data_IF_079882940192
#
_entry.id   IF_079882940192
#
_cell.length_a   1.000
_cell.length_b   1.000
_cell.length_c   1.000
_cell.angle_alpha   90.00
_cell.angle_beta   90.00
_cell.angle_gamma   90.00
#
_symmetry.space_group_name_H-M   'P 1'
#
loop_
_entity.id
_entity.type
_entity.pdbx_description
1 polymer ?
#
# COMPACT_ATOMS: atom_id res chain seq x y z
N UNK A 1 -15.71 8.41 -12.50
CA UNK A 1 -15.77 7.63 -10.67
C UNK A 1 -15.34 8.73 -9.76
N UNK A 2 -16.09 8.88 -9.16
CA UNK A 2 -16.47 10.25 -8.48
C UNK A 2 -15.37 11.04 -7.72
N UNK A 3 -13.71 10.52 -7.91
CA UNK A 3 -12.92 10.71 -6.29
C UNK A 3 -11.60 10.27 -7.12
N UNK A 4 -11.73 10.04 -8.45
CA UNK A 4 -10.37 9.92 -9.44
C UNK A 4 -9.78 11.11 -9.36
N UNK A 5 -9.70 11.74 -9.51
CA UNK A 5 -9.40 13.16 -10.35
C UNK A 5 -8.72 14.27 -8.48
N UNK A 6 -9.43 13.49 -7.82
CA UNK A 6 -9.40 14.21 -6.15
C UNK A 6 -8.01 13.43 -5.76
N UNK A 7 -7.95 12.19 -5.80
CA UNK A 7 -6.86 11.68 -5.08
C UNK A 7 -5.94 10.78 -5.99
N UNK A 8 -5.91 10.90 -7.18
CA UNK A 8 -4.56 10.53 -7.81
C UNK A 8 -3.81 11.92 -8.48
N UNK A 9 -2.82 11.76 -8.22
CA UNK A 9 -1.80 12.76 -9.25
C UNK A 9 -0.36 12.51 -8.01
N UNK A 10 0.49 12.35 -8.77
CA UNK A 10 2.55 12.98 -8.47
C UNK A 10 2.19 13.90 -6.93
N UNK A 11 1.52 15.41 -7.57
CA UNK A 11 1.77 16.20 -6.79
C UNK A 11 0.94 16.05 -5.43
N UNK A 12 0.25 14.96 -5.36
CA UNK A 12 -0.65 14.74 -3.87
C UNK A 12 0.61 13.62 -2.84
N UNK A 13 1.22 12.58 -3.84
CA UNK A 13 1.74 11.56 -3.49
C UNK A 13 3.14 11.89 -2.46
N UNK A 14 4.21 12.60 -3.69
CA UNK A 14 5.41 13.24 -2.82
C UNK A 14 5.17 13.82 -1.71
N UNK A 15 4.25 14.68 -1.25
CA UNK A 15 4.60 15.26 0.35
C UNK A 15 3.96 14.36 1.20
N UNK A 16 3.20 13.17 0.62
CA UNK A 16 3.03 12.19 1.97
C UNK A 16 3.86 11.43 1.64
N UNK A 17 5.21 10.84 1.02
CA UNK A 17 6.13 9.93 0.89
C UNK A 17 7.15 10.88 1.69
N UNK A 18 7.08 12.11 1.55
CA UNK A 18 8.21 12.89 2.62
C UNK A 18 7.79 13.07 4.27
N UNK A 19 6.54 12.83 4.23
CA UNK A 19 5.55 12.54 5.89
C UNK A 19 6.34 11.46 6.42
N UNK A 20 6.09 10.20 4.90
CA UNK A 20 6.41 9.38 5.75
C UNK A 20 7.81 8.85 6.60
N UNK A 21 8.77 9.75 5.32
CA UNK A 21 10.01 9.31 5.71
C UNK A 21 10.33 10.09 7.04
N UNK A 22 10.02 11.07 7.25
CA UNK A 22 9.82 12.03 8.49
C UNK A 22 9.48 11.22 9.57
N UNK A 23 9.02 10.51 9.76
CA UNK A 23 7.86 10.18 10.63
C UNK A 23 8.21 8.34 10.79
N UNK A 24 8.73 7.96 10.22
CA UNK A 24 9.13 6.16 10.43
C UNK A 24 10.28 6.76 11.04
N UNK A 25 10.20 6.64 12.21
CA UNK A 25 11.65 6.46 13.28
C UNK A 25 11.89 5.30 13.73
N UNK A 26 11.35 3.93 13.36
CA UNK A 26 11.63 2.38 13.33
C UNK A 26 11.20 1.80 12.35
N UNK A 27 11.31 0.25 12.62
CA UNK A 27 10.93 -0.78 12.12
C UNK A 27 9.48 -0.84 12.22
N UNK A 28 9.06 -0.58 10.16
CA UNK A 28 7.58 -1.15 10.90
C UNK A 28 7.04 -1.92 9.79
N UNK A 29 6.12 -2.61 10.04
CA UNK A 29 5.58 -4.17 9.09
C UNK A 29 4.58 -4.04 9.06
N UNK A 30 3.57 -3.31 7.76
CA UNK A 30 2.36 -3.13 7.92
C UNK A 30 1.61 -4.05 7.03
N UNK A 31 0.67 -4.79 7.60
CA UNK A 31 -0.51 -5.66 6.28
C UNK A 31 -1.57 -4.98 5.96
N UNK A 32 -1.39 -5.07 4.32
CA UNK A 32 -3.13 -5.31 3.48
C UNK A 32 -3.70 -6.49 3.68
N UNK A 33 -5.14 -6.76 3.57
CA UNK A 33 -5.48 -7.80 3.50
C UNK A 33 -6.93 -7.03 2.42
N UNK A 34 -6.75 -6.81 1.02
CA UNK A 34 -7.50 -6.49 0.69
C UNK A 34 -6.83 -6.67 -0.97
N UNK A 35 -7.10 -7.67 -1.98
CA UNK A 35 -6.32 -7.65 -3.44
C UNK A 35 -6.31 -6.72 -3.89
N UNK A 36 -7.46 -5.53 -3.95
CA UNK A 36 -7.48 -4.39 -4.53
C UNK A 36 -6.28 -3.61 -4.46
N UNK A 37 -5.70 -3.64 -2.63
CA UNK A 37 -4.56 -2.93 -2.39
C UNK A 37 -3.51 -3.39 -2.79
N UNK A 38 -2.99 -4.83 -3.22
CA UNK A 38 -2.03 -5.71 -3.83
C UNK A 38 -1.89 -5.50 -4.64
N UNK A 39 -2.48 -5.16 -5.70
CA UNK A 39 -2.78 -4.66 -7.06
C UNK A 39 -2.35 -3.21 -7.14
N UNK A 40 -2.79 -2.31 -6.75
CA UNK A 40 -2.46 -1.38 -6.41
C UNK A 40 -1.26 -0.70 -5.77
N UNK A 41 -0.56 -1.63 -5.15
CA UNK A 41 0.71 -1.60 -4.31
C UNK A 41 1.60 -1.58 -5.30
N UNK A 42 1.40 -2.79 -6.44
CA UNK A 42 2.43 -3.47 -7.70
C UNK A 42 2.07 -2.12 -8.20
N UNK A 43 1.51 -2.03 -8.80
CA UNK A 43 0.75 -1.11 -10.16
C UNK A 43 2.06 0.50 -9.70
N UNK A 44 1.81 0.01 -8.81
CA UNK A 44 2.35 2.07 -8.52
C UNK A 44 3.61 1.93 -7.84
N UNK A 45 4.47 0.88 -7.94
CA UNK A 45 5.58 0.38 -7.01
C UNK A 45 6.17 1.23 -6.02
N UNK A 46 4.64 0.89 -4.96
CA UNK A 46 4.83 1.44 -3.94
C UNK A 46 5.73 0.82 -2.55
N UNK A 47 6.32 -0.08 -2.59
CA UNK A 47 7.12 -0.74 -2.08
C UNK A 47 8.31 -0.79 -2.11
N UNK A 48 8.99 0.04 -3.68
CA UNK A 48 10.27 0.85 -3.93
C UNK A 48 10.39 2.31 -3.41
N UNK A 49 9.39 2.86 -3.60
CA UNK A 49 9.18 4.17 -2.67
C UNK A 49 9.14 4.14 -0.95
N UNK A 50 8.68 3.57 -0.34
CA UNK A 50 8.88 3.56 0.88
C UNK A 50 10.28 3.41 1.73
N UNK A 51 10.25 3.81 2.67
CA UNK A 51 11.68 4.08 3.27
C UNK A 51 11.88 2.68 3.89
N UNK A 52 12.73 2.39 3.57
CA UNK A 52 13.74 0.29 4.17
C UNK A 52 13.55 -0.08 5.05
N UNK A 53 12.86 0.88 6.45
CA UNK A 53 12.53 0.67 7.44
C UNK A 53 11.04 -0.03 7.60
N UNK A 54 10.26 -0.04 6.58
CA UNK A 54 8.79 -0.14 6.25
C UNK A 54 9.09 -1.17 5.32
N UNK A 55 8.09 -2.19 5.98
CA UNK A 55 8.22 -3.57 5.09
C UNK A 55 6.66 -3.70 4.86
N UNK A 56 6.16 -3.52 3.98
CA UNK A 56 4.57 -3.58 3.10
C UNK A 56 4.61 -5.51 2.98
N UNK A 57 3.69 -6.14 3.82
CA UNK A 57 3.20 -7.25 3.50
C UNK A 57 1.78 -8.08 3.28
N UNK A 58 1.62 -8.69 2.52
CA UNK A 58 0.30 -8.96 1.50
C UNK A 58 -0.88 -10.28 2.64
N UNK A 59 -1.47 -9.71 3.06
CA UNK A 59 -2.41 -10.73 4.26
C UNK A 59 -3.24 -11.57 3.27
N UNK A 60 -4.55 -12.19 3.98
CA UNK A 60 -5.31 -13.00 3.14
C UNK A 60 -6.57 -12.26 2.69
N UNK A 61 -6.05 -11.33 1.54
CA UNK A 61 -7.47 -10.22 1.35
C UNK A 61 -7.95 -10.63 -0.12
N UNK A 62 -8.20 -11.99 -0.11
CA UNK A 62 -8.76 -12.60 -1.53
C UNK A 62 -9.79 -13.53 -0.63
N UNK A 63 -11.20 -13.41 -0.92
CA UNK A 63 -12.05 -14.02 -0.16
C UNK A 63 -12.46 -15.57 -1.36
N UNK A 64 -12.07 -15.96 -2.54
CA UNK A 64 -11.87 -17.38 -2.84
C UNK A 64 -11.00 -17.73 -2.29
N UNK A 65 -9.34 -16.78 -2.43
CA UNK A 65 -7.88 -17.96 -1.79
C UNK A 65 -8.86 -18.60 -0.83
N UNK A 66 -9.13 -18.32 0.67
CA UNK A 66 -8.98 -18.41 1.55
C UNK A 66 -10.62 -19.31 1.62
N UNK A 67 -11.33 -19.88 0.55
CA UNK A 67 -12.19 -20.70 0.77
C UNK A 67 -12.18 -22.21 0.66
N UNK A 68 -12.32 -22.66 1.66
CA UNK A 68 -12.44 -24.23 2.39
C UNK A 68 -12.93 -24.70 0.96
N UNK A 69 -11.77 -26.28 0.84
CA UNK A 69 -12.42 -27.42 -0.16
C UNK A 69 -13.42 -28.12 0.45
N UNK A 70 -14.07 -27.84 1.28
CA UNK A 70 -15.17 -29.31 1.76
C UNK A 70 -16.03 -29.50 0.43
#
# INVERSE_FOLDING_TARGET
MKYIDEFRGEEKAKPLIEEIRRTADRLLRIMEVCGTHTVSIARYGIRKILPSNIELVSGPGCPVCVTANR
#
